data_IF_638619039641
#
_entry.id   IF_638619039641
#
_cell.length_a   1.000
_cell.length_b   1.000
_cell.length_c   1.000
_cell.angle_alpha   90.00
_cell.angle_beta   90.00
_cell.angle_gamma   90.00
#
_symmetry.space_group_name_H-M   'P 1'
#
loop_
_entity.id
_entity.type
_entity.pdbx_description
1 polymer ?
#
# COMPACT_ATOMS: atom_id res chain seq x y z
N UNK A 1 -0.10 -12.56 -8.65
CA UNK A 1 0.27 -11.32 -7.29
C UNK A 1 0.67 -9.85 -7.81
N UNK A 2 0.35 -8.76 -6.71
CA UNK A 2 0.59 -7.60 -7.05
C UNK A 2 1.89 -7.58 -6.54
N UNK A 3 2.79 -7.25 -7.49
CA UNK A 3 4.46 -7.41 -7.26
C UNK A 3 4.92 -6.12 -6.77
N UNK A 4 4.07 -4.72 -6.75
CA UNK A 4 4.62 -3.77 -6.43
C UNK A 4 5.54 -3.56 -4.86
N UNK A 5 5.21 -4.39 -4.54
CA UNK A 5 5.85 -4.05 -3.01
C UNK A 5 7.10 -5.13 -2.85
N UNK A 6 7.16 -6.16 -3.60
CA UNK A 6 8.77 -6.79 -3.61
C UNK A 6 10.09 -5.49 -3.99
N UNK A 7 10.91 -5.76 -3.13
CA UNK A 7 11.93 -5.50 -2.76
C UNK A 7 13.30 -6.41 -3.31
N UNK A 8 14.59 -5.83 -3.53
CA UNK A 8 15.42 -6.17 -4.55
C UNK A 8 15.87 -7.33 -4.09
N UNK A 9 16.02 -8.59 -5.23
CA UNK A 9 16.19 -10.20 -4.89
C UNK A 9 17.55 -10.43 -3.95
N UNK A 10 18.33 -9.37 -4.46
CA UNK A 10 19.69 -9.63 -4.07
C UNK A 10 20.16 -9.23 -2.51
N UNK A 11 18.99 -8.89 -1.85
CA UNK A 11 18.98 -8.54 -0.41
C UNK A 11 18.79 -10.33 0.12
N UNK A 12 17.92 -11.06 -0.52
CA UNK A 12 17.44 -12.50 -0.08
C UNK A 12 18.87 -12.77 -0.43
N UNK A 13 19.10 -12.90 -2.16
CA UNK A 13 20.54 -14.06 -2.75
C UNK A 13 21.10 -13.06 -3.76
N UNK A 14 22.13 -13.08 -3.81
CA UNK A 14 22.94 -12.09 -4.64
C UNK A 14 23.02 -13.32 -6.26
N UNK A 15 23.54 -14.34 -5.72
CA UNK A 15 23.83 -15.10 -6.97
C UNK A 15 22.80 -16.50 -7.01
N UNK A 16 21.89 -16.33 -7.27
CA UNK A 16 20.96 -17.94 -7.13
C UNK A 16 21.12 -18.67 -8.10
N UNK A 17 21.28 -19.94 -8.42
CA UNK A 17 21.50 -20.74 -9.41
C UNK A 17 20.58 -20.77 -10.83
N UNK A 18 20.94 -21.17 -11.57
CA UNK A 18 20.00 -20.90 -13.03
C UNK A 18 18.69 -21.56 -12.81
N UNK A 19 17.97 -20.77 -12.81
CA UNK A 19 16.56 -21.47 -12.90
C UNK A 19 15.56 -21.20 -12.09
N UNK A 20 16.20 -20.57 -10.56
CA UNK A 20 15.90 -20.49 -9.59
C UNK A 20 14.68 -18.73 -9.66
N UNK A 21 13.65 -18.60 -9.06
CA UNK A 21 13.28 -17.63 -9.23
C UNK A 21 13.02 -16.91 -7.77
N UNK A 22 13.41 -15.53 -7.46
CA UNK A 22 13.56 -15.43 -6.00
C UNK A 22 12.78 -14.16 -5.59
N UNK A 23 11.42 -14.03 -4.73
CA UNK A 23 10.67 -13.32 -4.57
C UNK A 23 10.76 -12.28 -3.37
N UNK A 24 11.43 -11.53 -3.28
CA UNK A 24 11.42 -10.75 -1.96
C UNK A 24 10.48 -10.26 -1.37
N UNK A 25 9.85 -11.03 -0.84
CA UNK A 25 8.49 -9.84 -0.26
C UNK A 25 8.71 -9.87 1.15
N UNK A 26 8.62 -8.02 1.36
CA UNK A 26 9.25 -7.55 2.93
C UNK A 26 7.73 -7.78 4.00
N UNK A 27 7.14 -8.11 3.24
CA UNK A 27 5.03 -7.90 4.46
C UNK A 27 4.60 -8.61 3.74
N UNK A 28 3.72 -9.39 4.27
CA UNK A 28 2.55 -9.78 3.99
C UNK A 28 1.45 -9.83 4.88
N UNK A 29 -0.03 -9.78 3.70
CA UNK A 29 -0.96 -9.65 4.80
C UNK A 29 -1.58 -11.01 5.86
N UNK A 30 -1.78 -10.35 7.11
CA UNK A 30 -2.02 -11.76 8.20
C UNK A 30 -3.88 -11.42 8.23
N UNK A 31 -4.67 -12.36 7.58
CA UNK A 31 -6.17 -11.98 8.51
C UNK A 31 -6.32 -11.74 9.63
N UNK A 32 -6.94 -11.12 10.14
CA UNK A 32 -7.29 -10.75 11.43
C UNK A 32 -7.73 -11.43 12.45
N UNK A 33 -8.56 -12.40 11.54
CA UNK A 33 -9.35 -13.67 12.41
C UNK A 33 -8.79 -14.72 13.18
N UNK A 34 -7.15 -14.94 12.57
CA UNK A 34 -6.09 -15.32 12.95
C UNK A 34 -5.61 -15.23 14.08
N UNK A 35 -5.81 -13.61 14.40
CA UNK A 35 -5.07 -13.04 15.88
C UNK A 35 -6.10 -13.63 17.09
N UNK A 36 -5.38 -14.22 18.07
CA UNK A 36 -6.09 -14.06 19.72
C UNK A 36 -6.41 -12.21 20.00
N UNK A 37 -5.75 -11.72 19.54
CA UNK A 37 -5.76 -10.00 19.80
C UNK A 37 -4.95 -8.83 19.28
N UNK A 38 -5.38 -8.08 19.11
CA UNK A 38 -4.08 -6.78 18.93
C UNK A 38 -3.82 -5.82 20.15
N UNK A 39 -2.47 -5.87 20.59
CA UNK A 39 -1.74 -5.15 21.70
C UNK A 39 -1.43 -3.45 20.99
N UNK A 40 -2.19 -2.71 22.24
CA UNK A 40 -2.24 -1.29 21.81
C UNK A 40 -2.03 -0.62 23.10
N UNK A 41 -1.57 0.79 23.01
CA UNK A 41 -1.47 1.43 24.45
C UNK A 41 -2.39 1.44 25.65
N UNK A 42 -2.31 0.70 26.29
CA UNK A 42 -3.22 0.78 27.62
C UNK A 42 -4.31 -0.78 27.62
N UNK A 43 -4.57 -1.03 25.92
CA UNK A 43 -5.56 -2.33 26.30
C UNK A 43 -4.88 -3.40 25.34
N UNK A 44 -5.81 -4.48 25.07
CA UNK A 44 -5.80 -6.03 23.91
C UNK A 44 -7.20 -5.34 23.24
N UNK A 45 -7.11 -5.60 21.51
CA UNK A 45 -8.41 -5.54 20.50
C UNK A 45 -8.60 -6.63 19.92
N UNK A 46 -9.83 -7.45 20.08
CA UNK A 46 -10.08 -8.37 18.95
C UNK A 46 -10.84 -7.76 17.56
N UNK A 47 -10.69 -8.53 17.39
CA UNK A 47 -10.69 -8.44 15.42
C UNK A 47 -11.81 -7.40 14.95
N UNK A 48 -13.05 -7.83 15.63
CA UNK A 48 -14.31 -7.07 15.55
C UNK A 48 -13.63 -5.63 16.48
N UNK A 49 -13.13 -4.93 17.46
CA UNK A 49 -12.95 -4.15 17.95
C UNK A 49 -11.94 -2.97 17.53
N UNK A 50 -11.01 -3.89 16.94
CA UNK A 50 -9.71 -3.28 15.53
C UNK A 50 -10.41 -2.62 14.42
N UNK A 51 -11.86 -3.16 13.72
CA UNK A 51 -11.96 -2.46 12.67
C UNK A 51 -13.41 -1.51 13.15
N UNK A 52 -13.98 -0.88 14.54
CA UNK A 52 -14.31 -0.59 15.04
C UNK A 52 -13.50 0.74 14.95
N UNK A 53 -12.55 0.96 15.69
CA UNK A 53 -11.07 1.81 16.20
C UNK A 53 -10.83 2.23 14.64
N UNK A 54 -10.82 1.42 13.26
CA UNK A 54 -10.14 1.81 12.13
C UNK A 54 -11.27 2.54 11.80
N UNK A 55 -12.28 2.21 11.64
CA UNK A 55 -13.60 3.03 10.59
C UNK A 55 -13.83 4.53 11.67
N UNK A 56 -13.58 4.42 13.09
CA UNK A 56 -13.63 5.45 14.07
C UNK A 56 -12.71 6.79 13.78
N UNK A 57 -11.25 6.19 13.16
CA UNK A 57 -9.72 7.16 12.63
C UNK A 57 -10.21 8.32 11.87
N UNK A 58 -9.74 9.28 12.74
CA UNK A 58 -9.88 10.55 11.87
C UNK A 58 -9.36 10.33 10.07
N UNK A 59 -9.45 9.92 9.12
CA UNK A 59 -9.02 9.78 8.06
C UNK A 59 -8.84 11.13 6.96
N UNK A 60 -7.16 11.95 6.49
CA UNK A 60 -7.30 13.12 6.33
C UNK A 60 -7.80 13.15 5.32
N UNK A 61 -8.00 14.46 4.46
CA UNK A 61 -9.04 14.33 3.53
C UNK A 61 -8.31 14.19 2.21
N UNK A 62 -6.98 13.89 1.91
CA UNK A 62 -5.97 14.04 0.80
C UNK A 62 -6.46 12.19 0.40
N UNK A 63 -7.32 11.58 1.65
CA UNK A 63 -7.29 10.09 1.40
C UNK A 63 -8.84 9.47 1.16
N UNK A 64 -9.37 11.23 1.09
CA UNK A 64 -10.91 10.61 0.50
C UNK A 64 -10.97 10.27 -0.33
N UNK A 65 -11.80 9.08 -0.78
CA UNK A 65 -12.32 8.52 -1.77
C UNK A 65 -12.73 9.71 -2.84
N UNK A 66 -13.12 10.79 -2.56
CA UNK A 66 -13.52 11.81 -3.45
C UNK A 66 -12.86 12.86 -3.69
N UNK A 67 -11.37 12.46 -3.29
CA UNK A 67 -10.28 13.37 -3.59
C UNK A 67 -9.90 13.02 -5.06
N UNK A 68 -9.80 12.00 -5.21
CA UNK A 68 -9.22 11.52 -6.77
C UNK A 68 -10.26 12.15 -8.32
N UNK A 69 -11.15 13.06 -8.35
CA UNK A 69 -12.11 13.71 -9.12
C UNK A 69 -11.45 14.93 -9.75
N UNK A 70 -10.55 15.71 -9.07
CA UNK A 70 -10.18 16.80 -9.89
C UNK A 70 -8.57 16.69 -9.83
N UNK A 71 -8.18 16.49 -10.81
CA UNK A 71 -6.74 17.02 -12.18
C UNK A 71 -6.87 15.95 -13.37
N UNK A 72 -7.97 16.77 -14.26
CA UNK A 72 -7.61 16.27 -16.36
C UNK A 72 -7.19 18.20 -16.45
N UNK A 73 -5.93 18.02 -16.28
CA UNK A 73 -5.19 19.24 -17.45
C UNK A 73 -5.48 19.21 -18.60
N UNK A 74 -6.51 20.59 -19.05
CA UNK A 74 -7.16 20.56 -20.15
C UNK A 74 -5.03 20.70 -21.26
N UNK A 75 -4.96 20.26 -22.41
CA UNK A 75 -3.94 20.51 -23.41
C UNK A 75 -3.62 21.49 -23.50
N UNK A 76 -2.71 22.92 -23.07
CA UNK A 76 -2.77 23.85 -23.68
C UNK A 76 -2.11 24.11 -24.89
N UNK A 77 -2.97 25.09 -25.91
CA UNK A 77 -2.44 25.06 -27.36
C UNK A 77 -1.09 25.26 -27.11
N UNK A 78 -0.35 24.68 -28.30
CA UNK A 78 0.80 25.14 -28.47
C UNK A 78 0.44 25.60 -29.37
N UNK A 79 1.80 27.35 -28.95
CA UNK A 79 2.70 28.19 -29.89
C UNK A 79 3.48 27.16 -31.14
N UNK A 80 3.36 27.71 -32.25
CA UNK A 80 3.94 27.53 -33.23
C UNK A 80 3.59 28.36 -34.57
N UNK A 81 4.15 29.12 -34.66
CA UNK A 81 5.57 29.70 -35.24
C UNK A 81 5.38 30.91 -36.51
N UNK A 82 6.76 31.44 -36.22
CA UNK A 82 6.92 32.62 -37.64
C UNK A 82 6.67 32.00 -38.62
N UNK A 83 6.59 32.73 -39.61
CA UNK A 83 6.74 32.33 -41.10
C UNK A 83 6.42 34.69 -41.84
#
# INVERSE_FOLDING_TARGET
PDLRHLQPVEEVWADPPAGVEVWNAYFECTPLDLFSGVIVEGRVLGAREVTEALTAMPVAAALSPTAHRRQVKAPSPSGRGRG
#
